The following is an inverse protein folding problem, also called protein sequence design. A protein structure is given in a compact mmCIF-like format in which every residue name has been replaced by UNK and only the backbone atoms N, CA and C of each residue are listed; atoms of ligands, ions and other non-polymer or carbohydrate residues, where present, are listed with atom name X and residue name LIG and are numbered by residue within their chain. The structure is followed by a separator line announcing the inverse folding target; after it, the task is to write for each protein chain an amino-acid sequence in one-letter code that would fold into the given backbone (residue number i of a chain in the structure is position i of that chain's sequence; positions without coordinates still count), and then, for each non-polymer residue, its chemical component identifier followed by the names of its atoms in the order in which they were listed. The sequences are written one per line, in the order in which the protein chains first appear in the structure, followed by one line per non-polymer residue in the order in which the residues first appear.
data_IF_786054572579
#
_entry.id   IF_786054572579
#
_cell.length_a   1.000
_cell.length_b   1.000
_cell.length_c   1.000
_cell.angle_alpha   90.00
_cell.angle_beta   90.00
_cell.angle_gamma   90.00
#
_symmetry.space_group_name_H-M   'P 1'
#
loop_
_entity.id
_entity.type
_entity.pdbx_description
1 polymer ?
#
# COMPACT_ATOMS: atom_id res chain seq x y z
N UNK A 1 31.03 48.20 45.23
CA UNK A 1 31.69 47.51 44.51
C UNK A 1 31.09 46.37 44.39
N UNK A 2 31.42 45.05 45.49
CA UNK A 2 31.00 43.69 46.00
C UNK A 2 29.44 43.50 45.42
N UNK A 3 28.64 44.05 45.51
CA UNK A 3 27.12 43.77 45.80
C UNK A 3 26.67 44.57 43.77
N UNK A 4 27.51 45.26 43.19
CA UNK A 4 27.55 45.20 41.57
C UNK A 4 28.11 44.07 41.19
N UNK A 5 29.34 43.80 41.39
CA UNK A 5 29.79 42.36 40.83
C UNK A 5 29.09 41.14 40.83
N UNK A 6 27.98 40.74 42.29
CA UNK A 6 27.12 39.92 42.41
C UNK A 6 26.45 40.01 41.02
N UNK A 7 25.18 41.44 41.11
CA UNK A 7 24.30 41.87 40.22
C UNK A 7 24.71 41.52 38.64
N UNK A 8 25.72 41.54 37.64
CA UNK A 8 26.32 41.55 36.94
C UNK A 8 26.49 39.93 36.75
N UNK A 9 27.27 39.02 37.64
CA UNK A 9 27.55 37.72 37.56
C UNK A 9 26.22 36.74 37.61
N UNK A 10 25.12 37.33 38.42
CA UNK A 10 23.68 37.10 38.08
C UNK A 10 23.07 37.21 37.13
N UNK A 11 23.13 38.44 36.62
CA UNK A 11 22.30 38.66 35.42
C UNK A 11 23.04 37.56 34.09
N UNK A 12 24.83 37.99 34.27
CA UNK A 12 25.03 36.76 32.65
C UNK A 12 24.93 35.85 33.43
N UNK A 13 24.70 35.16 34.17
CA UNK A 13 24.02 33.24 34.43
C UNK A 13 22.48 33.57 34.13
N UNK A 14 22.01 34.24 34.30
CA UNK A 14 20.44 34.56 33.60
C UNK A 14 20.38 34.84 32.27
N UNK A 15 21.16 35.29 31.90
CA UNK A 15 21.26 35.38 30.02
C UNK A 15 22.04 34.19 29.29
N UNK A 16 22.76 33.43 30.11
CA UNK A 16 23.27 32.07 29.58
C UNK A 16 22.71 31.11 29.49
N UNK A 17 21.50 31.13 30.44
CA UNK A 17 20.48 30.23 30.28
C UNK A 17 19.29 30.33 29.62
N UNK A 18 19.37 31.24 28.68
CA UNK A 18 18.24 31.79 27.60
C UNK A 18 18.91 31.91 26.25
N UNK A 19 19.59 30.79 25.66
CA UNK A 19 19.98 30.46 24.35
C UNK A 19 18.89 29.84 23.95
N UNK A 20 17.74 29.83 23.08
CA UNK A 20 16.95 28.99 22.78
C UNK A 20 18.35 27.88 22.43
N UNK A 21 17.39 26.67 23.18
CA UNK A 21 18.01 25.53 22.28
C UNK A 21 17.88 25.41 21.19
N UNK A 22 19.11 25.61 20.25
CA UNK A 22 19.43 25.03 19.31
C UNK A 22 18.76 23.39 19.12
N UNK A 23 17.61 23.30 18.32
CA UNK A 23 17.45 22.12 18.23
C UNK A 23 18.90 21.43 17.35
N UNK A 24 19.51 20.38 18.15
CA UNK A 24 20.26 20.03 16.97
C UNK A 24 19.49 19.30 15.67
N UNK A 25 20.11 19.61 14.29
CA UNK A 25 20.03 19.65 13.11
C UNK A 25 19.48 17.64 13.19
N UNK A 26 18.49 17.36 12.84
CA UNK A 26 18.51 15.82 12.87
C UNK A 26 19.87 15.36 12.10
N UNK A 27 20.09 14.32 12.95
CA UNK A 27 21.44 13.34 12.71
C UNK A 27 21.45 12.67 11.22
N UNK A 28 19.91 12.29 10.69
CA UNK A 28 19.57 11.40 9.45
C UNK A 28 18.63 11.80 9.12
N UNK A 29 18.19 11.66 7.96
CA UNK A 29 16.86 11.54 6.88
C UNK A 29 16.65 10.11 6.92
N UNK A 30 15.36 9.97 6.34
CA UNK A 30 14.61 8.56 5.78
C UNK A 30 13.72 9.36 4.93
N UNK A 31 14.20 9.10 3.61
CA UNK A 31 12.98 9.90 2.74
C UNK A 31 11.71 8.95 2.01
N UNK A 32 10.74 9.11 1.86
CA UNK A 32 9.63 8.65 1.56
C UNK A 32 8.98 9.00 -0.11
N UNK A 33 8.81 7.89 -0.96
CA UNK A 33 8.41 8.52 -2.18
C UNK A 33 6.67 7.62 -2.16
N UNK A 34 6.12 8.41 -2.98
CA UNK A 34 4.81 7.91 -2.69
C UNK A 34 3.97 7.92 -4.39
N UNK A 35 3.01 7.68 -4.47
CA UNK A 35 1.85 7.97 -5.58
C UNK A 35 1.49 9.34 -5.40
N UNK A 36 0.93 9.56 -6.12
CA UNK A 36 -0.55 10.93 -5.62
C UNK A 36 -1.65 10.07 -4.78
N UNK A 37 -2.64 10.74 -4.84
CA UNK A 37 -4.09 10.25 -4.11
C UNK A 37 -4.73 9.81 -5.34
N UNK A 38 -4.26 10.08 -6.41
CA UNK A 38 -4.74 9.39 -7.65
C UNK A 38 -4.71 7.99 -8.00
N UNK A 39 -3.10 7.20 -7.46
CA UNK A 39 -2.50 5.84 -7.70
C UNK A 39 -3.06 5.72 -6.20
N UNK A 40 -2.82 6.11 -4.80
CA UNK A 40 -3.35 5.22 -4.09
C UNK A 40 -3.35 6.59 -2.67
N UNK A 41 -4.22 6.76 -2.31
CA UNK A 41 -4.35 7.80 -1.20
C UNK A 41 -3.89 7.10 -0.15
N UNK A 42 -3.79 5.76 0.35
CA UNK A 42 -3.04 5.48 1.99
C UNK A 42 -1.50 5.74 1.87
N UNK A 43 -0.34 5.51 1.10
CA UNK A 43 0.63 5.49 1.43
C UNK A 43 1.15 6.80 1.14
N UNK A 44 0.33 7.72 0.65
CA UNK A 44 0.66 9.17 0.79
C UNK A 44 0.23 10.04 2.12
N UNK A 45 -0.97 9.08 2.40
CA UNK A 45 -1.60 9.99 3.78
C UNK A 45 -0.61 9.48 4.96
N UNK A 46 0.14 8.31 4.88
CA UNK A 46 0.90 7.41 5.63
C UNK A 46 2.08 8.40 5.98
N UNK A 47 2.63 9.18 4.66
CA UNK A 47 3.84 9.43 4.60
C UNK A 47 3.63 11.07 4.76
N UNK A 48 2.63 11.72 4.75
CA UNK A 48 2.11 13.28 5.55
C UNK A 48 2.18 12.97 6.98
N UNK A 49 1.05 11.38 7.32
CA UNK A 49 1.48 11.09 9.18
C UNK A 49 2.87 11.24 9.70
N UNK A 50 3.58 10.81 8.74
CA UNK A 50 5.29 10.60 9.20
C UNK A 50 6.20 12.05 9.14
N UNK A 51 6.04 12.98 8.38
CA UNK A 51 6.51 13.76 8.08
C UNK A 51 6.16 14.96 9.18
N UNK A 52 5.00 14.93 9.57
CA UNK A 52 4.29 15.43 10.53
C UNK A 52 4.70 15.31 12.25
N UNK A 53 5.19 13.74 12.22
CA UNK A 53 5.19 13.37 13.85
C UNK A 53 6.79 13.68 13.76
N UNK A 54 7.75 13.03 12.89
CA UNK A 54 8.87 13.58 12.86
C UNK A 54 9.47 14.51 11.61
N UNK A 55 9.54 15.53 12.06
CA UNK A 55 9.88 17.17 11.22
C UNK A 55 11.04 17.01 10.97
N UNK A 56 12.01 17.37 10.27
CA UNK A 56 13.51 16.99 10.03
C UNK A 56 13.82 16.06 9.83
N UNK A 57 13.36 14.71 10.33
CA UNK A 57 13.69 13.24 10.13
C UNK A 57 13.15 12.92 8.84
N UNK A 58 12.20 12.82 8.36
CA UNK A 58 11.09 12.50 7.20
C UNK A 58 11.41 13.67 5.96
N UNK A 59 11.41 13.75 4.92
CA UNK A 59 10.91 13.76 3.79
C UNK A 59 10.35 12.95 2.91
N UNK A 60 9.78 14.10 1.68
CA UNK A 60 8.53 13.07 1.28
C UNK A 60 8.38 13.70 -0.39
N UNK A 61 8.09 13.18 -1.13
CA UNK A 61 8.12 13.61 -2.62
C UNK A 61 6.23 12.87 -3.31
N UNK A 62 6.47 12.69 -3.85
CA UNK A 62 5.43 11.78 -4.98
C UNK A 62 6.15 11.30 -6.13
N UNK A 63 5.92 9.99 -6.83
CA UNK A 63 5.96 10.05 -8.41
C UNK A 63 4.99 10.26 -9.55
N UNK A 64 5.18 10.93 -10.56
CA UNK A 64 3.56 11.09 -11.46
C UNK A 64 3.28 9.78 -11.76
N UNK A 65 1.90 10.28 -11.89
CA UNK A 65 1.02 9.53 -12.09
C UNK A 65 0.75 8.60 -13.55
N UNK A 66 1.63 9.27 -15.00
CA UNK A 66 1.95 8.52 -15.38
C UNK A 66 3.76 8.03 -15.63
N UNK A 67 3.41 7.42 -14.70
CA UNK A 67 4.69 6.80 -14.23
C UNK A 67 5.78 5.90 -15.46
N UNK A 68 4.64 5.28 -16.16
CA UNK A 68 5.08 4.61 -17.51
C UNK A 68 6.03 4.80 -18.57
N UNK A 69 5.35 6.60 -18.61
CA UNK A 69 5.56 6.92 -19.96
C UNK A 69 6.89 8.38 -19.24
N UNK A 70 6.76 8.50 -17.86
CA UNK A 70 7.74 9.45 -17.14
C UNK A 70 8.75 8.62 -16.10
N UNK A 71 9.51 7.86 -16.59
CA UNK A 71 10.41 6.35 -15.17
C UNK A 71 11.64 7.29 -15.38
N UNK A 72 12.15 8.36 -16.10
CA UNK A 72 13.32 9.01 -15.92
C UNK A 72 12.83 10.28 -14.42
N UNK A 73 11.59 10.69 -14.82
CA UNK A 73 11.17 11.56 -14.03
C UNK A 73 11.05 10.84 -12.75
N UNK A 74 10.50 9.59 -11.88
CA UNK A 74 10.59 8.50 -11.11
C UNK A 74 12.04 8.52 -10.89
N UNK A 75 12.71 7.95 -11.15
CA UNK A 75 14.27 7.39 -11.24
C UNK A 75 14.57 9.53 -10.51
N UNK A 76 14.82 10.44 -11.10
CA UNK A 76 14.94 11.31 -10.92
C UNK A 76 14.62 11.75 -9.94
N UNK A 77 13.46 11.68 -9.16
CA UNK A 77 13.12 11.52 -7.69
C UNK A 77 13.73 11.00 -6.71
N UNK A 78 14.24 9.93 -7.03
CA UNK A 78 14.71 9.09 -5.97
C UNK A 78 16.25 9.23 -6.15
N UNK A 79 16.55 9.69 -7.37
CA UNK A 79 17.96 9.86 -7.16
C UNK A 79 18.57 11.44 -6.17
N UNK A 80 17.66 12.44 -6.36
CA UNK A 80 17.32 13.35 -5.62
C UNK A 80 17.27 13.33 -4.17
N UNK A 81 16.77 12.38 -3.84
CA UNK A 81 16.78 12.15 -2.23
C UNK A 81 17.92 11.36 -2.07
N UNK A 82 18.94 11.11 -2.48
CA UNK A 82 20.46 10.36 -2.73
C UNK A 82 21.24 11.42 -2.30
N UNK A 83 21.15 12.76 -2.92
CA UNK A 83 22.52 13.85 -3.54
C UNK A 83 22.23 14.31 -1.81
N UNK A 84 21.55 14.00 -0.91
CA UNK A 84 21.34 14.53 0.80
C UNK A 84 22.35 13.60 1.44
N UNK A 85 23.54 14.04 1.50
CA UNK A 85 24.34 13.09 2.88
C UNK A 85 23.68 12.84 4.19
N UNK A 86 22.83 13.69 4.14
CA UNK A 86 21.57 13.26 5.55
C UNK A 86 20.79 11.90 5.07
N UNK A 87 20.29 11.87 4.09
CA UNK A 87 19.74 11.00 3.77
C UNK A 87 20.16 8.97 4.11
N UNK A 88 19.44 8.35 4.85
CA UNK A 88 20.12 7.49 5.56
C UNK A 88 19.16 5.87 5.07
N UNK A 89 17.89 6.47 4.80
CA UNK A 89 16.84 4.93 4.06
C UNK A 89 15.96 6.11 2.85
N UNK A 90 15.84 5.51 2.41
CA UNK A 90 15.01 5.48 1.23
C UNK A 90 13.64 4.02 1.19
N UNK A 91 12.74 4.68 1.47
CA UNK A 91 11.27 3.87 1.30
C UNK A 91 10.13 4.51 -0.14
N UNK A 92 10.39 3.55 -1.09
CA UNK A 92 9.39 3.75 -2.48
C UNK A 92 7.74 2.85 -1.80
N UNK A 93 6.61 3.32 -2.24
CA UNK A 93 5.73 2.26 -2.22
C UNK A 93 4.43 3.48 -2.76
N UNK A 94 4.01 2.69 -4.16
CA UNK A 94 4.65 1.48 -5.06
C UNK A 94 6.05 1.89 -5.61
N UNK A 95 6.62 0.73 -5.49
CA UNK A 95 7.86 0.64 -6.09
C UNK A 95 7.82 0.64 -7.66
N UNK A 96 7.10 1.76 -8.32
CA UNK A 96 7.10 1.38 -9.88
C UNK A 96 8.39 1.70 -10.41
N UNK A 97 7.69 1.64 -12.07
CA UNK A 97 8.69 1.51 -13.19
C UNK A 97 9.97 2.80 -13.22
N UNK A 98 11.27 2.39 -12.94
CA UNK A 98 11.87 3.09 -12.48
C UNK A 98 12.67 3.11 -11.00
N UNK A 99 12.21 2.29 -9.99
CA UNK A 99 12.49 2.15 -8.67
C UNK A 99 14.10 0.92 -8.78
N UNK A 100 14.20 -0.21 -9.07
CA UNK A 100 14.89 -0.71 -9.72
C UNK A 100 16.05 -0.20 -10.51
N UNK A 101 16.37 0.80 -11.29
CA UNK A 101 16.89 1.30 -12.10
C UNK A 101 17.70 2.71 -11.02
N UNK A 102 16.93 3.29 -10.49
CA UNK A 102 17.21 4.15 -9.72
C UNK A 102 18.05 3.69 -8.31
N UNK A 103 17.79 2.64 -7.63
CA UNK A 103 17.78 2.19 -6.34
C UNK A 103 19.23 1.27 -7.10
N UNK A 104 19.43 0.67 -8.07
CA UNK A 104 20.70 0.27 -8.48
C UNK A 104 21.80 1.17 -8.32
N UNK A 105 21.71 2.89 -9.05
CA UNK A 105 22.17 3.76 -9.15
C UNK A 105 22.62 4.30 -7.81
N UNK A 106 21.96 4.46 -6.69
CA UNK A 106 21.96 4.86 -5.74
C UNK A 106 22.57 4.30 -4.75
N UNK A 107 23.00 2.36 -5.19
CA UNK A 107 23.80 1.64 -4.53
C UNK A 107 25.57 1.83 -5.16
N UNK A 108 25.54 2.51 -5.97
CA UNK A 108 26.35 2.22 -6.85
C UNK A 108 27.83 3.64 -6.03
N UNK A 109 26.32 4.77 -5.76
CA UNK A 109 27.28 6.28 -4.84
C UNK A 109 26.85 5.81 -3.88
N UNK A 110 26.42 5.53 -3.14
CA UNK A 110 25.12 6.18 -1.61
C UNK A 110 25.04 4.29 -0.97
N UNK A 111 25.99 3.54 -0.78
CA UNK A 111 25.35 1.84 -0.48
C UNK A 111 25.60 2.26 0.97
N UNK A 112 25.80 3.46 2.05
CA UNK A 112 25.17 3.50 3.10
C UNK A 112 23.81 4.09 3.14
N UNK A 113 22.92 3.83 2.40
CA UNK A 113 21.64 4.02 2.27
C UNK A 113 20.72 2.65 1.95
N UNK A 114 20.34 2.73 3.30
CA UNK A 114 18.95 1.43 2.95
C UNK A 114 17.82 1.63 2.34
N UNK A 115 17.21 0.63 1.19
CA UNK A 115 16.15 0.33 0.38
C UNK A 115 15.15 0.47 0.56
N UNK A 116 14.32 0.32 0.62
CA UNK A 116 13.03 -0.43 0.97
C UNK A 116 11.95 -0.16 -0.38
N UNK A 117 11.73 -1.09 -1.03
CA UNK A 117 10.70 -1.47 -1.70
C UNK A 117 9.18 -1.83 -1.26
N UNK A 118 8.16 -0.87 -1.62
CA UNK A 118 6.30 -1.41 -1.26
C UNK A 118 6.04 -1.29 -2.54
N UNK A 119 5.07 -2.92 -2.46
CA UNK A 119 4.20 -2.86 -3.82
C UNK A 119 5.20 -2.85 -5.16
N UNK A 120 5.81 -3.67 -4.99
CA UNK A 120 6.87 -4.13 -6.81
C UNK A 120 6.23 -3.87 -7.93
N UNK A 121 6.43 -3.33 -8.86
CA UNK A 121 5.80 -3.22 -10.09
C UNK A 121 6.41 -3.48 -11.42
N UNK A 122 7.36 -3.97 -10.56
CA UNK A 122 8.90 -4.35 -11.93
C UNK A 122 8.99 -6.08 -11.52
N UNK A 123 9.89 -6.90 -12.34
CA UNK A 123 10.35 -7.89 -12.30
C UNK A 123 10.80 -8.29 -10.59
N UNK A 124 10.28 -9.44 -9.58
CA UNK A 124 10.57 -9.66 -8.76
C UNK A 124 12.15 -9.78 -8.49
N UNK A 125 12.65 -10.61 -8.82
CA UNK A 125 14.56 -10.80 -8.96
C UNK A 125 15.23 -9.07 -9.14
N UNK A 126 14.99 -8.91 -10.26
CA UNK A 126 15.63 -7.60 -10.26
C UNK A 126 15.52 -6.36 -9.03
N UNK A 127 14.37 -6.38 -8.33
CA UNK A 127 13.82 -5.31 -7.60
C UNK A 127 14.63 -5.73 -6.37
N UNK A 128 14.37 -7.56 -6.10
CA UNK A 128 14.79 -7.68 -5.06
C UNK A 128 16.55 -7.29 -5.32
N UNK A 129 17.28 -7.80 -6.19
CA UNK A 129 19.03 -7.36 -6.41
C UNK A 129 19.05 -6.10 -5.75
N UNK A 130 18.21 -4.84 -6.17
CA UNK A 130 18.43 -3.47 -6.24
C UNK A 130 18.01 -2.74 -5.15
N UNK A 131 17.06 -3.67 -4.28
CA UNK A 131 16.55 -3.10 -2.57
C UNK A 131 17.23 -3.75 -1.85
N UNK A 132 17.20 -3.71 -0.76
CA UNK A 132 17.75 -4.32 1.04
C UNK A 132 16.46 -5.19 1.41
N UNK A 133 15.05 -4.34 1.19
CA UNK A 133 13.74 -5.25 1.85
C UNK A 133 12.75 -5.02 0.61
N UNK A 134 12.25 -5.67 0.07
CA UNK A 134 11.12 -6.08 -0.59
C UNK A 134 9.39 -6.17 0.32
N UNK A 135 8.79 -5.55 -0.13
CA UNK A 135 7.37 -5.78 0.99
C UNK A 135 6.02 -6.06 -0.34
N UNK A 136 5.72 -6.93 -0.31
CA UNK A 136 4.38 -7.57 -1.35
C UNK A 136 3.15 -7.26 -0.62
N UNK A 137 2.35 -7.03 -1.05
CA UNK A 137 1.00 -7.76 -0.71
C UNK A 137 0.92 -9.69 -1.31
N UNK A 138 0.42 -10.10 -0.04
CA UNK A 138 0.57 -11.71 -0.93
C UNK A 138 -0.53 -11.71 -1.90
N UNK A 139 -0.12 -11.33 -2.82
CA UNK A 139 -1.12 -11.44 -4.03
C UNK A 139 -1.51 -12.70 -4.57
N UNK A 140 -0.31 -13.81 -4.19
CA UNK A 140 -0.51 -15.19 -5.05
C UNK A 140 -1.97 -15.94 -3.54
N UNK A 141 -1.24 -16.02 -2.53
CA UNK A 141 -2.72 -16.45 -1.66
C UNK A 141 -3.49 -15.44 -1.18
N UNK A 142 -3.36 -14.34 -1.68
CA UNK A 142 -5.04 -13.38 -2.27
C UNK A 142 -5.68 -14.03 -3.23
N UNK A 143 -5.29 -14.32 -4.26
CA UNK A 143 -5.77 -15.23 -5.11
C UNK A 143 -7.06 -16.50 -4.61
N UNK A 144 -6.46 -17.51 -3.97
CA UNK A 144 -7.22 -18.46 -3.03
C UNK A 144 -8.15 -17.67 -2.12
N UNK A 145 -7.62 -16.62 -1.24
CA UNK A 145 -8.82 -15.83 -0.53
C UNK A 145 -10.03 -15.08 -1.27
N UNK A 146 -9.44 -14.79 -2.49
CA UNK A 146 -10.65 -14.23 -3.55
C UNK A 146 -11.87 -15.36 -3.80
N UNK A 147 -11.48 -16.52 -4.22
CA UNK A 147 -12.16 -17.37 -4.42
C UNK A 147 -12.71 -18.21 -3.80
N UNK A 148 -11.70 -18.44 -2.53
CA UNK A 148 -12.75 -19.00 -1.41
C UNK A 148 -13.93 -18.38 -0.71
N UNK A 149 -14.08 -16.71 -0.84
CA UNK A 149 -14.84 -16.00 -0.53
C UNK A 149 -15.74 -16.07 -1.18
N UNK A 150 -15.45 -15.86 -3.06
CA UNK A 150 -17.13 -15.87 -3.83
C UNK A 150 -17.42 -17.22 -3.80
N UNK A 151 -16.92 -18.43 -3.28
CA UNK A 151 -17.36 -19.60 -2.97
C UNK A 151 -18.15 -19.51 -2.07
N UNK A 152 -17.91 -19.36 -0.64
CA UNK A 152 -18.43 -19.14 0.12
C UNK A 152 -19.76 -18.28 0.30
N UNK A 153 -19.84 -17.00 -0.45
CA UNK A 153 -20.82 -16.34 -1.03
C UNK A 153 -21.77 -16.68 -2.33
N UNK A 154 -21.52 -18.23 -2.33
CA UNK A 154 -22.11 -18.76 -3.41
C UNK A 154 -22.42 -18.46 -5.27
N UNK A 155 -21.35 -17.29 -5.45
CA UNK A 155 -20.99 -16.98 -6.69
C UNK A 155 -20.60 -17.67 -7.94
N UNK A 156 -21.81 -17.37 -8.84
CA UNK A 156 -21.30 -18.75 -9.69
C UNK A 156 -20.37 -18.06 -11.14
N UNK A 157 -20.35 -16.59 -11.19
CA UNK A 157 -18.96 -15.36 -12.35
C UNK A 157 -18.69 -15.51 -11.00
N UNK A 158 -16.75 -15.24 -11.44
CA UNK A 158 -15.84 -14.41 -11.00
C UNK A 158 -14.97 -13.55 -11.78
N UNK A 159 -15.40 -11.83 -11.93
CA UNK A 159 -15.00 -11.15 -13.48
C UNK A 159 -13.68 -10.92 -12.55
N UNK A 160 -12.18 -10.80 -13.19
CA UNK A 160 -11.25 -10.83 -12.87
C UNK A 160 -10.69 -8.97 -14.30
N UNK A 161 -11.30 -8.42 -13.43
CA UNK A 161 -10.36 -6.39 -14.75
C UNK A 161 -9.35 -6.52 -14.46
N UNK A 162 -8.47 -6.54 -15.61
CA UNK A 162 -7.25 -6.06 -15.49
C UNK A 162 -6.90 -5.21 -17.53
N UNK A 163 -5.29 -5.46 -17.72
CA UNK A 163 -4.68 -4.95 -18.91
C UNK A 163 -3.38 -5.46 -18.63
N UNK A 164 -2.91 -5.53 -19.93
CA UNK A 164 -1.65 -6.06 -20.74
C UNK A 164 -0.50 -5.70 -19.39
N UNK A 165 -0.23 -4.92 -19.21
CA UNK A 165 0.85 -4.10 -18.12
C UNK A 165 1.19 -5.31 -16.48
N UNK A 166 -0.32 -5.21 -15.98
CA UNK A 166 -0.82 -6.05 -14.84
C UNK A 166 -0.62 -7.20 -15.16
N UNK A 167 -1.26 -8.04 -16.10
CA UNK A 167 -1.00 -9.35 -16.85
C UNK A 167 0.37 -9.32 -17.57
N UNK A 168 1.27 -8.49 -17.12
CA UNK A 168 2.69 -8.61 -17.86
C UNK A 168 3.77 -9.15 -16.03
N UNK A 169 3.12 -8.57 -15.01
CA UNK A 169 3.49 -8.96 -13.57
C UNK A 169 3.30 -10.12 -13.45
N UNK A 170 4.81 -11.06 -12.93
CA UNK A 170 4.98 -12.30 -12.34
C UNK A 170 3.78 -12.59 -11.36
N UNK A 171 3.85 -11.68 -9.99
CA UNK A 171 2.72 -11.99 -8.99
C UNK A 171 1.40 -12.18 -8.97
N UNK A 172 1.08 -11.06 -10.26
CA UNK A 172 -0.42 -10.77 -10.87
C UNK A 172 -0.50 -12.28 -12.00
N UNK A 173 0.46 -12.79 -12.48
CA UNK A 173 0.52 -13.83 -13.20
C UNK A 173 -0.32 -15.29 -12.40
N UNK A 174 1.17 -15.37 -11.29
CA UNK A 174 0.47 -16.24 -10.46
C UNK A 174 -0.84 -16.49 -9.76
N UNK A 175 -0.85 -15.47 -9.50
CA UNK A 175 -3.02 -15.14 -8.68
C UNK A 175 -3.31 -15.29 -10.14
N UNK A 176 -3.46 -15.21 -11.06
CA UNK A 176 -4.29 -14.95 -12.06
C UNK A 176 -4.66 -16.52 -12.13
N UNK A 177 -3.52 -17.50 -12.11
CA UNK A 177 -3.47 -19.02 -12.39
C UNK A 177 -4.39 -19.66 -11.70
N UNK A 178 -3.77 -19.77 -9.83
CA UNK A 178 -4.33 -19.52 -8.86
C UNK A 178 -5.84 -19.61 -8.96
N UNK A 179 -6.18 -18.28 -9.25
CA UNK A 179 -7.68 -18.19 -9.26
C UNK A 179 -8.52 -18.73 -10.36
N UNK A 180 -7.77 -18.91 -11.38
CA UNK A 180 -8.38 -20.27 -12.44
C UNK A 180 -8.16 -21.31 -11.96
N UNK A 181 -7.29 -21.93 -11.28
CA UNK A 181 -7.28 -23.46 -10.65
C UNK A 181 -8.73 -23.74 -9.87
N UNK A 182 -8.45 -22.53 -8.81
CA UNK A 182 -9.57 -22.66 -7.50
C UNK A 182 -10.68 -22.71 -8.18
N UNK A 183 -11.06 -21.25 -8.87
CA UNK A 183 -12.44 -21.15 -9.47
C UNK A 183 -12.93 -22.72 -9.81
N UNK A 184 -12.28 -23.32 -10.95
CA UNK A 184 -12.84 -24.12 -11.96
C UNK A 184 -13.08 -25.62 -10.58
N UNK A 185 -12.14 -26.09 -9.58
CA UNK A 185 -12.48 -26.51 -8.77
C UNK A 185 -13.89 -26.18 -7.74
N UNK A 186 -14.25 -25.19 -7.44
CA UNK A 186 -15.15 -24.26 -6.94
C UNK A 186 -16.24 -24.28 -7.66
N UNK A 187 -16.38 -24.71 -9.06
CA UNK A 187 -17.32 -24.55 -10.40
C UNK A 187 -17.66 -23.11 -10.01
N UNK A 188 -17.16 -22.35 -10.80
CA UNK A 188 -17.33 -21.03 -10.28
C UNK A 188 -16.44 -20.59 -11.64
N UNK A 189 -17.22 -19.65 -12.54
CA UNK A 189 -17.06 -19.14 -14.45
C UNK A 189 -15.88 -17.81 -13.64
N UNK A 190 -14.57 -18.32 -13.91
CA UNK A 190 -13.54 -17.21 -13.97
C UNK A 190 -13.71 -16.55 -15.24
N UNK A 191 -14.06 -15.07 -15.42
CA UNK A 191 -14.21 -14.26 -17.09
C UNK A 191 -12.95 -12.98 -16.64
N UNK A 192 -11.89 -12.88 -17.61
CA UNK A 192 -11.22 -11.80 -17.64
C UNK A 192 -11.81 -10.70 -18.65
N UNK A 193 -11.92 -9.64 -18.23
CA UNK A 193 -12.10 -8.22 -18.44
C UNK A 193 -10.95 -7.41 -18.99
N UNK A 194 -10.72 -7.37 -20.36
CA UNK A 194 -9.54 -6.29 -20.67
C UNK A 194 -10.37 -4.39 -20.40
N UNK A 195 -9.78 -3.85 -19.45
CA UNK A 195 -9.95 -2.54 -18.70
C UNK A 195 -8.60 -2.04 -19.62
N UNK A 196 -9.10 -0.61 -19.91
CA UNK A 196 -8.65 0.18 -20.41
C UNK A 196 -6.99 0.39 -19.03
N UNK A 197 -6.03 0.21 -19.37
CA UNK A 197 -4.64 0.86 -18.56
C UNK A 197 -5.00 2.27 -18.03
N UNK A 198 -4.77 2.49 -16.48
CA UNK A 198 -4.41 3.86 -15.75
C UNK A 198 -3.65 4.91 -16.58
N UNK A 199 -2.49 4.32 -17.08
CA UNK A 199 -1.16 5.09 -17.56
C UNK A 199 -1.41 4.81 -18.93
N UNK A 200 -2.33 4.37 -19.53
CA UNK A 200 -2.48 4.56 -21.06
C UNK A 200 -3.04 5.61 -21.99
N UNK A 201 -3.29 5.76 -22.73
CA UNK A 201 -3.98 7.05 -23.61
C UNK A 201 -5.55 6.86 -23.11
N UNK A 202 -6.33 6.28 -22.55
CA UNK A 202 -7.80 6.72 -22.02
C UNK A 202 -6.86 6.94 -20.52
N UNK A 203 -6.24 6.77 -19.96
CA UNK A 203 -5.71 7.85 -18.34
C UNK A 203 -6.80 6.84 -17.28
N UNK A 204 -6.79 7.63 -16.06
CA UNK A 204 -7.53 6.89 -14.64
C UNK A 204 -8.58 7.23 -15.33
N UNK A 205 -9.46 8.43 -15.73
CA UNK A 205 -10.82 8.49 -15.98
C UNK A 205 -11.44 7.44 -16.92
N UNK A 206 -10.64 7.42 -18.19
CA UNK A 206 -11.00 6.38 -18.91
C UNK A 206 -11.08 4.53 -18.13
N UNK A 207 -10.51 4.85 -17.58
CA UNK A 207 -10.52 3.07 -16.78
C UNK A 207 -11.25 2.83 -15.32
N UNK A 208 -11.83 4.24 -14.74
CA UNK A 208 -13.15 4.74 -14.12
C UNK A 208 -13.76 4.22 -14.70
N UNK A 209 -14.28 5.23 -16.26
CA UNK A 209 -15.55 4.94 -16.52
C UNK A 209 -15.99 3.69 -17.17
N UNK A 210 -14.85 3.21 -17.74
CA UNK A 210 -14.66 1.49 -18.56
C UNK A 210 -15.47 0.88 -16.80
N UNK A 211 -15.02 0.82 -16.06
CA UNK A 211 -15.30 -0.23 -14.97
C UNK A 211 -16.47 -0.01 -14.91
N UNK A 212 -16.99 1.25 -14.62
CA UNK A 212 -18.53 2.05 -14.03
C UNK A 212 -19.90 1.65 -15.35
N UNK A 213 -19.21 1.56 -16.43
CA UNK A 213 -19.91 1.01 -17.54
C UNK A 213 -20.36 -0.46 -17.44
N UNK A 214 -19.02 -1.03 -17.84
CA UNK A 214 -19.12 -2.57 -17.87
C UNK A 214 -20.08 -3.53 -16.70
N UNK A 215 -19.58 -3.25 -15.36
CA UNK A 215 -20.34 -4.41 -14.28
C UNK A 215 -21.74 -4.22 -14.09
N UNK A 216 -22.38 -3.40 -14.80
CA UNK A 216 -24.30 -3.20 -15.09
C UNK A 216 -24.19 -4.14 -15.96
N UNK A 217 -23.35 -4.05 -17.33
CA UNK A 217 -23.58 -4.80 -18.39
C UNK A 217 -22.76 -6.32 -17.92
N UNK A 218 -22.13 -6.92 -17.41
CA UNK A 218 -21.99 -7.78 -16.84
C UNK A 218 -23.03 -8.82 -16.24
N UNK A 219 -23.79 -7.76 -15.71
CA UNK A 219 -25.06 -8.59 -14.42
C UNK A 219 -25.98 -8.42 -15.25
N UNK A 220 -26.57 -7.68 -16.53
CA UNK A 220 -27.12 -7.86 -17.63
C UNK A 220 -27.12 -9.43 -18.29
N UNK A 221 -25.38 -9.26 -18.44
CA UNK A 221 -25.09 -10.55 -19.29
C UNK A 221 -25.34 -11.99 -18.52
N UNK A 222 -25.04 -11.84 -17.26
CA UNK A 222 -25.21 -13.16 -15.99
C UNK A 222 -26.37 -12.82 -15.50
N UNK A 223 -27.57 -12.43 -15.87
CA UNK A 223 -28.79 -12.12 -15.81
C UNK A 223 -29.30 -13.53 -14.56
N UNK A 224 -29.38 -12.49 -13.08
CA UNK A 224 -30.01 -13.80 -12.27
C UNK A 224 -28.95 -14.65 -11.57
N UNK A 225 -27.78 -14.55 -11.92
CA UNK A 225 -26.56 -15.02 -11.37
C UNK A 225 -25.79 -14.42 -10.10
N UNK A 226 -25.32 -15.01 -9.08
CA UNK A 226 -24.47 -14.28 -8.20
C UNK A 226 -22.82 -13.96 -9.03
N UNK A 227 -22.36 -12.78 -9.06
CA UNK A 227 -21.19 -12.32 -9.83
C UNK A 227 -20.58 -11.58 -8.75
N UNK A 228 -19.39 -12.06 -8.82
CA UNK A 228 -17.74 -11.77 -7.86
C UNK A 228 -17.06 -10.54 -8.91
N UNK A 229 -16.24 -9.46 -8.46
CA UNK A 229 -16.00 -8.90 -8.98
C UNK A 229 -14.47 -8.45 -8.18
N UNK A 230 -13.37 -8.55 -8.95
CA UNK A 230 -12.03 -8.23 -8.97
C UNK A 230 -11.20 -7.19 -9.84
N UNK A 231 -10.36 -6.69 -9.55
CA UNK A 231 -9.63 -5.57 -10.35
C UNK A 231 -8.48 -5.65 -9.86
N UNK A 232 -7.09 -5.70 -11.04
CA UNK A 232 -5.61 -5.83 -10.40
C UNK A 232 -4.99 -4.36 -9.97
N UNK A 233 -5.91 -3.05 -9.99
CA UNK A 233 -5.04 -1.47 -9.98
C UNK A 233 -5.89 -0.66 -8.41
N UNK A 234 -5.27 -0.09 -7.99
CA UNK A 234 -5.51 0.54 -6.89
C UNK A 234 -6.44 1.93 -7.56
N UNK A 235 -6.54 2.53 -8.67
CA UNK A 235 -6.97 3.86 -9.08
C UNK A 235 -8.34 3.20 -9.92
N UNK A 236 -8.96 2.15 -10.28
CA UNK A 236 -10.13 1.45 -10.58
C UNK A 236 -10.72 0.84 -8.87
N UNK A 237 -10.34 0.60 -7.41
CA UNK A 237 -11.08 0.59 -6.63
C UNK A 237 -12.27 1.44 -6.42
N UNK A 238 -12.48 2.84 -6.38
CA UNK A 238 -13.45 3.13 -5.94
C UNK A 238 -14.93 3.23 -7.22
N UNK A 239 -13.97 3.06 -8.24
CA UNK A 239 -15.19 3.09 -9.22
C UNK A 239 -16.02 1.54 -9.38
N UNK A 240 -14.84 0.50 -9.16
CA UNK A 240 -15.50 -0.83 -8.88
C UNK A 240 -16.64 -1.02 -7.69
N UNK A 241 -16.35 -0.86 -6.53
CA UNK A 241 -16.96 -0.84 -5.78
C UNK A 241 -18.35 -0.08 -5.65
N UNK A 242 -18.35 1.50 -6.00
CA UNK A 242 -19.50 2.12 -6.38
C UNK A 242 -20.42 1.33 -7.51
N UNK A 243 -19.97 0.63 -8.51
CA UNK A 243 -20.79 -0.01 -9.19
C UNK A 243 -21.03 -1.49 -8.71
N UNK A 244 -20.30 -2.12 -8.15
CA UNK A 244 -21.21 -3.32 -7.10
C UNK A 244 -22.12 -2.81 -6.19
N UNK A 245 -21.96 -2.14 -5.51
CA UNK A 245 -22.82 -1.68 -4.68
C UNK A 245 -24.22 -1.32 -4.69
N UNK A 246 -24.17 -0.91 -6.43
CA UNK A 246 -25.52 -0.30 -6.46
C UNK A 246 -26.60 -1.63 -7.67
N UNK A 247 -25.91 -2.77 -7.38
CA UNK A 247 -26.38 -4.41 -8.09
C UNK A 247 -26.75 -5.03 -6.95
N UNK A 248 -27.74 -5.82 -6.76
CA UNK A 248 -28.01 -6.44 -5.81
C UNK A 248 -27.37 -7.76 -5.67
N UNK A 249 -26.92 -8.25 -6.99
CA UNK A 249 -26.21 -9.18 -6.94
C UNK A 249 -24.90 -9.66 -7.45
N UNK A 250 -23.98 -8.73 -6.91
CA UNK A 250 -22.41 -8.51 -7.31
C UNK A 250 -21.64 -8.36 -6.00
N UNK A 251 -20.89 -9.47 -5.97
CA UNK A 251 -19.90 -9.14 -5.03
C UNK A 251 -18.68 -8.39 -5.03
N UNK A 252 -17.88 -8.36 -4.18
CA UNK A 252 -16.76 -7.74 -3.92
C UNK A 252 -15.82 -8.39 -3.06
N UNK A 253 -15.21 -9.50 -3.35
CA UNK A 253 -14.41 -10.52 -2.41
C UNK A 253 -12.62 -9.97 -1.66
N UNK A 254 -12.27 -9.05 -2.70
CA UNK A 254 -11.07 -8.46 -2.30
C UNK A 254 -10.86 -7.29 -2.82
N UNK A 255 -10.42 -6.29 -2.17
CA UNK A 255 -9.57 -5.48 -3.19
C UNK A 255 -8.00 -5.80 -4.12
N UNK A 256 -7.64 -5.51 -4.34
CA UNK A 256 -6.19 -5.59 -5.12
C UNK A 256 -4.81 -5.28 -3.89
N UNK A 257 -5.09 -4.13 -3.08
CA UNK A 257 -4.20 -3.71 -1.90
C UNK A 257 -5.17 -3.66 -0.65
N UNK A 258 -5.22 -4.72 -0.15
CA UNK A 258 -6.29 -4.81 0.66
C UNK A 258 -6.31 -3.85 2.43
N UNK A 259 -7.96 -3.13 2.32
CA UNK A 259 -7.74 -1.53 3.64
C UNK A 259 -9.46 -1.26 3.20
N UNK A 260 -9.73 -1.28 4.74
CA UNK A 260 -10.78 -0.21 4.88
C UNK A 260 -10.58 0.91 4.25
N UNK A 261 -9.71 1.82 4.19
CA UNK A 261 -9.60 2.86 3.16
C UNK A 261 -9.45 2.67 1.96
N UNK A 262 -9.51 1.43 1.07
CA UNK A 262 -8.72 1.23 0.00
C UNK A 262 -10.24 1.97 -1.07
N UNK A 263 -10.59 3.00 -1.36
CA UNK A 263 -11.99 3.28 -2.07
C UNK A 263 -12.86 3.32 -1.43
N UNK A 264 -13.31 2.64 -0.40
CA UNK A 264 -14.10 2.53 0.33
C UNK A 264 -14.95 3.85 0.80
N UNK A 265 -14.06 4.57 1.32
CA UNK A 265 -14.25 5.90 1.89
C UNK A 265 -15.31 7.12 0.40
N UNK A 266 -15.17 6.70 -0.10
CA UNK A 266 -15.03 7.62 -1.24
C UNK A 266 -16.60 6.71 -1.93
N UNK A 267 -16.73 5.48 -2.23
CA UNK A 267 -17.50 4.32 -2.60
C UNK A 267 -18.68 4.45 -1.95
N UNK A 268 -18.46 4.56 -0.42
CA UNK A 268 -19.70 4.77 0.76
C UNK A 268 -19.87 5.69 1.35
N UNK A 269 -19.29 7.33 0.28
CA UNK A 269 -19.66 8.09 0.73
C UNK A 269 -19.45 8.63 2.51
N UNK A 270 -18.51 7.99 2.85
CA UNK A 270 -17.82 7.41 4.24
C UNK A 270 -16.34 8.33 4.72
N UNK A 271 -16.54 9.69 4.93
CA UNK A 271 -15.34 10.43 5.49
C UNK A 271 -14.26 10.09 6.20
N UNK A 272 -13.13 10.12 6.42
CA UNK A 272 -12.02 9.57 6.66
C UNK A 272 -11.96 10.80 7.79
N UNK A 273 -11.18 10.79 9.15
CA UNK A 273 -10.87 11.81 9.83
C UNK A 273 -9.45 10.97 10.72
N UNK A 274 -8.66 11.36 10.86
CA UNK A 274 -7.90 11.44 11.85
C UNK A 274 -7.60 10.19 12.75
N UNK A 275 -8.57 10.10 13.77
CA UNK A 275 -8.94 9.22 14.64
C UNK A 275 -9.16 7.95 14.00
N UNK A 276 -9.52 7.73 12.76
CA UNK A 276 -10.11 6.73 12.31
C UNK A 276 -9.23 5.94 11.43
N UNK A 277 -7.81 6.56 11.37
CA UNK A 277 -6.64 5.91 11.00
C UNK A 277 -6.00 5.19 11.98
N UNK A 278 -6.18 5.30 13.55
CA UNK A 278 -5.70 5.17 14.73
C UNK A 278 -6.76 3.96 15.57
N UNK A 279 -7.66 3.90 14.91
CA UNK A 279 -9.06 3.08 15.16
C UNK A 279 -10.02 2.21 14.34
N UNK A 280 -9.17 1.36 14.02
CA UNK A 280 -9.34 0.60 12.68
C UNK A 280 -11.25 -0.43 13.10
N UNK A 281 -11.32 -0.39 14.36
CA UNK A 281 -13.06 -1.56 14.35
C UNK A 281 -13.14 -0.32 14.60
N UNK A 282 -13.56 0.82 14.82
CA UNK A 282 -14.47 1.82 15.17
C UNK A 282 -14.54 2.17 13.67
N UNK A 283 -14.06 2.16 12.58
CA UNK A 283 -14.17 2.80 11.31
C UNK A 283 -15.19 1.83 10.66
N UNK A 284 -14.15 0.20 10.82
CA UNK A 284 -14.95 -0.95 10.13
C UNK A 284 -16.56 -0.81 11.02
N UNK A 285 -17.01 -0.59 11.96
CA UNK A 285 -18.60 -0.73 12.62
C UNK A 285 -19.17 0.60 11.20
N UNK A 286 -18.69 2.02 11.78
CA UNK A 286 -18.98 2.67 10.08
C UNK A 286 -19.37 2.32 8.84
N UNK A 287 -18.31 1.73 8.53
CA UNK A 287 -18.32 0.76 6.99
C UNK A 287 -19.72 -0.12 7.09
N UNK A 288 -19.63 -0.97 8.33
CA UNK A 288 -20.44 -2.27 8.06
C UNK A 288 -22.16 -1.49 8.42
N UNK A 289 -22.12 -0.43 8.89
CA UNK A 289 -23.39 0.47 9.23
C UNK A 289 -23.57 0.97 7.28
N UNK A 290 -23.00 1.08 6.84
CA UNK A 290 -22.91 2.01 5.30
C UNK A 290 -23.03 0.85 4.57
N UNK A 291 -22.52 -0.25 4.74
CA UNK A 291 -23.24 -1.39 3.81
C UNK A 291 -24.00 -2.17 4.04
N UNK A 292 -24.92 -1.91 5.19
CA UNK A 292 -26.01 -2.26 5.29
C UNK A 292 -27.24 -1.38 4.85
N UNK A 293 -27.50 -0.02 5.01
CA UNK A 293 -27.83 0.40 3.87
C UNK A 293 -27.97 0.00 2.39
N UNK A 294 -26.56 -0.62 1.93
CA UNK A 294 -26.82 -1.35 0.64
C UNK A 294 -27.40 -2.84 0.55
N UNK A 295 -27.76 -3.42 1.49
CA UNK A 295 -27.93 -4.72 1.60
C UNK A 295 -26.63 -5.39 1.12
N UNK A 296 -25.52 -5.26 1.34
CA UNK A 296 -23.52 -5.09 1.24
C UNK A 296 -22.99 -5.96 2.21
N UNK A 297 -23.14 -5.93 3.19
CA UNK A 297 -22.77 -6.86 4.94
C UNK A 297 -22.66 -7.99 4.57
N UNK A 298 -22.71 -8.87 3.65
CA UNK A 298 -22.41 -10.42 3.41
C UNK A 298 -21.68 -10.47 1.54
N UNK A 299 -21.84 -9.55 0.86
CA UNK A 299 -21.25 -9.31 -0.02
C UNK A 299 -20.33 -8.21 -0.50
N UNK A 300 -19.50 -7.86 0.11
CA UNK A 300 -18.63 -6.87 0.75
C UNK A 300 -17.28 -7.60 1.35
N UNK A 301 -15.65 -7.81 1.13
CA UNK A 301 -14.85 -7.92 2.01
C UNK A 301 -13.79 -7.27 1.59
N UNK A 302 -12.53 -7.10 2.64
CA UNK A 302 -11.22 -6.62 3.07
C UNK A 302 -10.50 -6.81 3.79
N UNK A 303 -9.19 -6.68 4.12
CA UNK A 303 -8.46 -7.22 5.10
C UNK A 303 -8.92 -6.03 6.49
N UNK A 304 -8.59 -6.37 7.58
CA UNK A 304 -8.31 -5.50 8.52
C UNK A 304 -7.48 -4.58 9.14
N UNK A 305 -6.64 -4.67 8.17
CA UNK A 305 -5.29 -3.67 8.43
C UNK A 305 -5.32 -2.96 6.79
N UNK A 306 -4.52 -2.00 6.82
CA UNK A 306 -4.12 -0.81 5.67
C UNK A 306 -2.81 -1.14 5.34
N UNK A 307 -2.93 -2.05 4.22
CA UNK A 307 -1.73 -2.99 4.32
C UNK A 307 -0.33 -2.14 3.19
N UNK A 308 -0.65 -1.25 2.94
CA UNK A 308 0.12 0.06 1.85
C UNK A 308 0.53 1.08 3.09
N UNK A 309 -0.73 1.60 3.69
CA UNK A 309 -0.13 2.22 4.98
C UNK A 309 1.18 1.63 6.02
N UNK A 310 0.89 0.13 6.18
CA UNK A 310 1.50 -0.11 7.14
C UNK A 310 3.04 -0.92 6.72
N UNK A 311 3.31 -0.92 5.52
CA UNK A 311 4.18 -1.10 4.45
C UNK A 311 5.09 0.46 4.88
N UNK A 312 4.57 1.47 4.82
CA UNK A 312 5.28 2.70 4.75
C UNK A 312 5.34 2.89 6.64
N UNK A 313 4.59 2.61 7.61
CA UNK A 313 4.91 3.29 8.78
C UNK A 313 5.75 1.97 9.40
N UNK A 314 5.91 0.72 9.19
CA UNK A 314 6.30 -0.04 9.23
C UNK A 314 8.08 -0.11 8.84
N UNK A 315 8.03 0.25 7.82
CA UNK A 315 9.18 0.50 7.00
C UNK A 315 9.67 1.82 7.50
N UNK A 316 9.44 2.54 8.19
CA UNK A 316 9.41 4.07 8.87
C UNK A 316 10.77 3.47 9.55
N UNK A 317 9.92 2.91 11.01
CA UNK A 317 9.77 1.92 12.64
C UNK A 317 10.78 1.28 11.96
N UNK A 318 11.44 0.03 10.88
CA UNK A 318 12.39 -0.92 10.56
C UNK A 318 13.92 0.25 10.35
N UNK A 319 13.64 1.17 9.05
CA UNK A 319 14.53 1.77 8.47
C UNK A 319 15.00 2.81 9.80
N UNK A 320 14.17 3.34 10.67
CA UNK A 320 14.72 3.97 11.93
C UNK A 320 15.96 3.13 12.54
N UNK A 321 15.30 2.22 13.23
CA UNK A 321 15.65 1.02 14.12
C UNK A 321 17.04 0.77 13.55
N UNK A 322 17.34 0.59 12.00
CA UNK A 322 18.44 0.42 11.63
C UNK A 322 19.65 1.06 11.56
N UNK A 323 19.22 2.37 11.44
CA UNK A 323 19.94 3.69 11.75
C UNK A 323 20.44 3.78 12.58
N UNK A 324 19.66 3.79 13.28
CA UNK A 324 19.99 3.97 15.21
C UNK A 324 20.83 3.21 15.96
N UNK A 325 20.62 1.47 15.73
CA UNK A 325 21.07 0.63 16.19
C UNK A 325 22.04 -0.52 15.56
N UNK A 326 21.96 -0.05 14.30
CA UNK A 326 22.54 -1.29 13.13
C UNK A 326 21.93 -2.80 13.10
N UNK A 327 23.05 -3.20 12.24
CA UNK A 327 22.51 -5.19 12.45
C UNK A 327 22.69 -5.05 10.70
N UNK A 328 22.20 -6.02 10.43
CA UNK A 328 21.85 -6.63 9.31
C UNK A 328 20.53 -6.00 8.66
N UNK A 329 21.23 -5.39 7.27
CA UNK A 329 19.51 -4.32 6.52
C UNK A 329 19.10 -5.50 5.99
N UNK A 330 18.63 -6.97 5.97
CA UNK A 330 17.80 -7.42 6.14
C UNK A 330 17.31 -8.31 7.16
N UNK A 331 16.47 -8.03 8.19
CA UNK A 331 15.66 -9.01 8.87
C UNK A 331 14.43 -9.12 8.77
N UNK A 332 13.99 -10.43 8.98
CA UNK A 332 12.82 -10.80 8.31
C UNK A 332 11.74 -10.16 9.94
N UNK A 333 12.67 -10.81 11.25
CA UNK A 333 11.46 -10.36 12.78
C UNK A 333 11.54 -9.65 13.18
N UNK A 334 12.41 -7.85 12.82
CA UNK A 334 12.36 -6.81 12.89
C UNK A 334 11.51 -6.44 11.86
N UNK A 335 11.54 -6.59 10.46
CA UNK A 335 10.35 -6.29 9.77
C UNK A 335 8.47 -6.41 10.45
N UNK A 336 8.75 -7.82 10.73
CA UNK A 336 7.13 -8.42 11.05
C UNK A 336 6.54 -7.83 12.16
N UNK A 337 7.98 -7.55 13.51
CA UNK A 337 7.43 -6.86 14.64
C UNK A 337 7.26 -5.41 14.17
N UNK A 338 7.86 -4.54 12.79
CA UNK A 338 7.54 -3.34 12.74
C UNK A 338 6.02 -3.01 12.09
N UNK A 339 6.35 -3.90 11.27
CA UNK A 339 4.29 -4.24 10.56
C UNK A 339 3.81 -4.37 11.53
N UNK A 340 3.67 -5.72 12.41
CA UNK A 340 2.48 -5.63 13.42
C UNK A 340 2.07 -4.51 14.24
N UNK A 341 3.44 -4.16 15.05
CA UNK A 341 3.26 -2.52 15.78
C UNK A 341 2.26 -1.64 14.90
N UNK A 342 3.06 -1.47 13.65
CA UNK A 342 2.08 -0.52 12.59
C UNK A 342 0.76 -0.73 12.19
N UNK A 343 0.61 -2.72 12.38
CA UNK A 343 -0.77 -2.73 11.54
C UNK A 343 -1.82 -3.01 13.07
N UNK A 344 -1.26 -2.82 14.21
CA UNK A 344 -1.99 -3.05 15.56
C UNK A 344 -2.68 -4.44 15.59
N UNK A 345 -2.05 -5.88 14.71
CA UNK A 345 -2.31 -6.62 14.00
C UNK A 345 -0.92 -7.60 13.90
N UNK A 346 -1.45 -9.13 14.06
CA UNK A 346 -0.46 -9.75 13.54
C UNK A 346 -0.46 -9.86 12.27
N UNK A 347 1.03 -9.64 11.08
CA UNK A 347 1.08 -9.86 9.99
C UNK A 347 1.76 -11.18 9.49
N UNK A 348 1.02 -12.20 8.77
CA UNK A 348 1.54 -13.25 8.09
C UNK A 348 2.61 -12.64 7.18
N UNK A 349 3.63 -13.06 7.41
CA UNK A 349 4.51 -12.44 6.59
C UNK A 349 6.13 -13.91 6.08
N UNK A 350 5.50 -13.89 4.32
CA UNK A 350 6.55 -15.19 3.67
C UNK A 350 6.92 -14.44 3.26
N UNK A 351 8.52 -15.19 2.70
CA UNK A 351 9.35 -15.00 1.82
C UNK A 351 8.79 -15.39 0.30
N UNK A 352 9.37 -14.74 -0.82
CA UNK A 352 8.25 -14.79 -2.26
C UNK A 352 9.36 -15.94 -2.85
N UNK A 353 8.49 -16.70 -3.23
CA UNK A 353 8.95 -18.26 -3.98
C UNK A 353 8.80 -17.74 -5.75
N UNK A 354 9.72 -17.76 -6.60
CA UNK A 354 9.51 -17.58 -7.51
C UNK A 354 9.06 -18.70 -8.55
N UNK A 355 8.67 -18.70 -9.90
CA UNK A 355 8.24 -19.40 -10.59
C UNK A 355 8.93 -21.18 -10.61
N UNK A 356 10.11 -20.82 -10.40
CA UNK A 356 10.81 -22.22 -10.52
C UNK A 356 11.45 -22.37 -8.86
N UNK A 357 10.81 -22.23 -7.96
CA UNK A 357 10.75 -22.30 -6.41
C UNK A 357 11.68 -22.24 -5.62
N UNK A 358 12.73 -21.25 -6.35
CA UNK A 358 13.42 -20.61 -5.59
C UNK A 358 12.86 -19.35 -4.51
N UNK A 359 13.61 -19.45 -3.54
CA UNK A 359 13.40 -17.82 -2.34
C UNK A 359 13.98 -16.80 -3.02
N UNK A 360 12.89 -15.98 -2.77
CA UNK A 360 14.01 -14.65 -2.77
C UNK A 360 13.87 -13.70 -1.59
N UNK A 361 15.52 -14.27 -0.71
CA UNK A 361 15.19 -14.25 1.16
C UNK A 361 14.97 -12.71 1.03
N UNK A 362 14.70 -11.76 0.45
CA UNK A 362 14.79 -10.01 1.10
C UNK A 362 13.50 -9.82 0.22
N UNK A 363 12.56 -10.50 -0.26
CA UNK A 363 11.25 -10.34 -0.71
C UNK A 363 10.42 -10.89 0.21
N UNK A 364 9.43 -10.12 0.65
CA UNK A 364 8.54 -10.46 2.03
C UNK A 364 7.21 -10.30 1.09
N UNK A 365 5.96 -10.70 1.30
CA UNK A 365 4.95 -11.08 1.49
C UNK A 365 3.92 -10.91 2.31
N UNK A 366 3.48 -10.12 2.54
CA UNK A 366 1.91 -9.48 3.64
C UNK A 366 0.72 -10.15 3.38
N UNK A 367 0.34 -11.21 4.25
CA UNK A 367 -1.26 -11.28 4.32
C UNK A 367 -1.97 -11.14 5.46
N UNK A 368 -3.19 -10.77 5.02
CA UNK A 368 -3.85 -10.64 6.32
C UNK A 368 -5.30 -11.49 6.22
N UNK A 369 -6.40 -11.60 7.43
CA UNK A 369 -7.58 -12.44 7.16
C UNK A 369 -8.24 -10.88 6.46
N UNK A 370 -9.42 -11.44 5.77
CA UNK A 370 -10.61 -11.17 5.35
C UNK A 370 -11.76 -10.52 6.94
N UNK A 371 -12.14 -9.33 6.56
CA UNK A 371 -12.91 -9.18 7.40
C UNK A 371 -14.27 -9.72 7.13
N UNK A 372 -15.29 -10.06 8.04
CA UNK A 372 -16.16 -10.59 8.10
C UNK A 372 -17.50 -9.22 8.69
N UNK A 373 -17.89 -8.55 7.84
CA UNK A 373 -18.38 -7.25 8.20
C UNK A 373 -20.07 -7.20 9.03
N UNK A 374 -20.11 -8.85 9.14
CA UNK A 374 -21.79 -8.81 10.03
C UNK A 374 -21.57 -8.75 11.33
N UNK A 375 -20.13 -9.07 11.69
CA UNK A 375 -19.45 -9.00 13.14
C UNK A 375 -19.01 -7.85 13.79
N UNK A 376 -19.15 -6.55 12.73
CA UNK A 376 -19.29 -5.28 13.10
C UNK A 376 -20.46 -4.58 12.96
N UNK A 377 -21.70 -5.14 12.92
CA UNK A 377 -22.77 -4.55 12.93
C UNK A 377 -23.20 -4.23 14.22
N UNK A 378 -23.36 -3.57 14.46
CA UNK A 378 -24.17 -3.48 15.85
C UNK A 378 -25.84 -3.28 16.11
#
# INVERSE_FOLDING_TARGET
MKKLLVLALALSMLLGMMLPAIAEEPVYKIAILTGTTSQGEEEYRAAEKLLAQYPGVVVTDTYPDNFSSEVETTMGKLLQFAEDPAVKAIIMCQAVQGATAAFTKIRETRPDILLLAGVPAEDPSDIAGAADVVMGVDEINGGYQIVETAKEWGADVLIHYSFARHMGYETIVARYNIMKEEAELAGIELVMRDAPDPTGDAGMTGAQTFILSDVPKVMEEYAGKKVAFFTTNCGMQEALQAAVLKEANAYYPLPCCPSPFHGFPASLGLGVSAEDYGNIDSYLEKMAAKLNEYNAVDRVSTWAVPVNMSMILGGFEYAKDYIENGGEKTNKDKLVAALSAAADADAAVSTYVDADGNEVPNYFMILFDNVNFRDHLK
#
